data_IF_956833977731
#
_entry.id   IF_956833977731
#
_cell.length_a   1.000
_cell.length_b   1.000
_cell.length_c   1.000
_cell.angle_alpha   90.00
_cell.angle_beta   90.00
_cell.angle_gamma   90.00
#
_symmetry.space_group_name_H-M   'P 1'
#
loop_
_entity.id
_entity.type
_entity.pdbx_description
1 polymer ?
#
# COMPACT_ATOMS: atom_id res chain seq x y z
N UNK A 1 20.03 -5.44 14.43
CA UNK A 1 19.59 -3.81 15.36
C UNK A 1 18.07 -3.74 15.50
N UNK A 2 17.49 -4.62 16.75
CA UNK A 2 16.03 -4.40 17.03
C UNK A 2 16.04 -2.91 17.10
N UNK A 3 15.04 -2.42 16.77
CA UNK A 3 14.11 -1.25 17.21
C UNK A 3 13.88 -1.30 18.51
N UNK A 4 14.20 -1.74 19.60
CA UNK A 4 13.79 -2.26 20.74
C UNK A 4 13.68 -0.89 21.68
N UNK A 5 14.38 -0.13 21.42
CA UNK A 5 14.44 1.16 22.39
C UNK A 5 13.60 1.76 22.46
N UNK A 6 12.86 2.27 23.51
CA UNK A 6 12.51 3.54 23.92
C UNK A 6 12.28 4.83 23.01
N UNK A 7 13.55 5.56 22.70
CA UNK A 7 14.02 6.25 22.07
C UNK A 7 13.34 6.33 20.38
N UNK A 8 13.88 4.63 19.70
CA UNK A 8 13.23 4.65 18.29
C UNK A 8 11.69 4.60 18.21
N UNK A 9 10.85 4.19 19.41
CA UNK A 9 9.70 4.14 19.38
C UNK A 9 8.99 5.65 18.91
N UNK A 10 9.99 6.51 20.28
CA UNK A 10 9.26 8.20 20.36
C UNK A 10 10.37 8.90 18.79
N UNK A 11 10.77 8.22 18.44
CA UNK A 11 10.91 8.76 17.15
C UNK A 11 10.27 8.83 16.24
N UNK A 12 9.96 7.37 15.83
CA UNK A 12 8.87 7.27 14.67
C UNK A 12 7.27 7.66 15.24
N UNK A 13 6.92 7.83 16.23
CA UNK A 13 5.79 8.52 16.84
C UNK A 13 5.88 9.72 16.36
N UNK A 14 6.50 10.77 16.74
CA UNK A 14 7.44 12.04 16.49
C UNK A 14 7.14 12.16 14.83
N UNK A 15 7.83 11.42 14.11
CA UNK A 15 7.71 11.53 12.60
C UNK A 15 6.60 11.29 11.99
N UNK A 16 5.66 10.54 12.62
CA UNK A 16 4.45 10.44 12.31
C UNK A 16 3.60 11.46 12.59
N UNK A 17 3.73 11.75 13.64
CA UNK A 17 2.83 13.06 14.13
C UNK A 17 3.14 14.10 13.23
N UNK A 18 4.50 14.18 13.15
CA UNK A 18 4.76 15.21 11.82
C UNK A 18 4.25 15.35 10.75
N UNK A 19 3.91 14.11 9.67
CA UNK A 19 3.95 13.43 8.50
C UNK A 19 2.00 14.09 8.65
N UNK A 20 1.53 13.24 10.00
CA UNK A 20 -0.09 13.88 10.15
C UNK A 20 -0.16 15.62 9.67
N UNK A 21 0.55 16.46 11.03
CA UNK A 21 0.50 17.51 10.87
C UNK A 21 0.76 18.26 9.34
N UNK A 22 1.87 17.19 8.24
CA UNK A 22 2.16 18.10 7.09
C UNK A 22 0.54 18.07 6.12
N UNK A 23 0.61 16.48 6.40
CA UNK A 23 -0.56 16.12 5.31
C UNK A 23 -1.71 16.53 5.47
N UNK A 24 -2.05 17.46 6.87
CA UNK A 24 -3.47 17.93 6.99
C UNK A 24 -2.92 19.59 6.59
N UNK A 25 -2.31 20.12 5.91
CA UNK A 25 -1.84 21.64 5.27
C UNK A 25 -1.73 21.24 3.38
N UNK A 26 -1.73 19.95 3.00
CA UNK A 26 -1.94 19.15 1.87
C UNK A 26 -3.26 19.53 1.10
N UNK A 27 -3.77 20.46 -0.19
CA UNK A 27 -4.45 20.17 -0.85
C UNK A 27 -4.36 18.81 -2.00
N UNK A 28 -5.69 18.23 -1.42
CA UNK A 28 -5.79 16.89 -2.52
C UNK A 28 -6.29 17.50 -3.89
N UNK A 29 -6.02 17.04 -4.69
CA UNK A 29 -7.18 17.15 -6.56
C UNK A 29 -6.37 15.54 -6.68
N UNK A 30 -7.82 15.08 -6.89
CA UNK A 30 -8.33 13.54 -7.05
C UNK A 30 -9.23 13.57 -8.32
N UNK A 31 -8.21 12.89 -9.63
CA UNK A 31 -9.17 12.10 -10.57
C UNK A 31 -9.17 10.81 -10.65
N UNK A 32 -10.29 10.78 -10.42
CA UNK A 32 -11.04 9.63 -10.13
C UNK A 32 -11.93 8.57 -11.68
N UNK A 33 -11.11 8.39 -12.29
CA UNK A 33 -11.38 7.42 -13.26
C UNK A 33 -11.85 6.24 -13.52
N UNK A 34 -11.70 6.04 -12.57
CA UNK A 34 -12.28 4.52 -12.23
C UNK A 34 -13.93 4.46 -11.15
N UNK A 35 -14.25 5.74 -10.42
CA UNK A 35 -15.03 6.15 -10.39
C UNK A 35 -15.36 5.63 -8.77
N UNK A 36 -14.55 5.25 -8.09
CA UNK A 36 -14.45 4.44 -6.48
C UNK A 36 -14.54 5.31 -5.45
N UNK A 37 -14.13 6.34 -5.32
CA UNK A 37 -14.00 7.34 -4.46
C UNK A 37 -15.56 7.81 -3.50
N UNK A 38 -15.66 7.46 -2.32
CA UNK A 38 -16.96 7.63 -2.10
C UNK A 38 -18.02 7.12 -2.58
N UNK A 39 -17.69 5.97 -3.62
CA UNK A 39 -19.10 4.77 -3.97
C UNK A 39 -19.23 3.73 -2.96
N UNK A 40 -20.24 2.96 -3.01
CA UNK A 40 -20.35 1.83 -2.06
C UNK A 40 -19.53 1.00 -3.16
N UNK A 41 -18.74 -0.57 -2.09
CA UNK A 41 -18.44 -1.57 -2.93
C UNK A 41 -18.86 -2.23 -3.89
N UNK A 42 -18.52 -2.18 -4.94
CA UNK A 42 -19.12 -3.20 -6.06
C UNK A 42 -18.04 -4.41 -6.32
N UNK A 43 -16.75 -4.10 -6.19
CA UNK A 43 -15.69 -4.39 -7.12
C UNK A 43 -14.58 -4.27 -6.35
N UNK A 44 -13.18 -5.36 -6.13
CA UNK A 44 -12.22 -5.26 -5.85
C UNK A 44 -11.09 -5.00 -6.51
N UNK A 45 -10.20 -4.48 -6.10
CA UNK A 45 -9.19 -3.75 -7.17
C UNK A 45 -7.36 -4.63 -6.46
N UNK A 46 -6.64 -4.79 -7.41
CA UNK A 46 -4.98 -4.62 -7.12
C UNK A 46 -4.74 -3.38 -7.35
N UNK A 47 -4.56 -2.42 -6.26
CA UNK A 47 -4.09 -0.96 -6.47
C UNK A 47 -2.45 -1.42 -6.68
N UNK A 48 -2.07 -0.35 -7.85
CA UNK A 48 -0.45 -0.40 -8.03
C UNK A 48 -0.39 0.79 -8.63
N UNK A 49 0.90 0.69 -7.27
CA UNK A 49 1.08 2.23 -7.20
C UNK A 49 3.12 2.31 -7.17
N UNK A 50 3.53 2.91 -7.87
CA UNK A 50 5.10 2.73 -7.62
C UNK A 50 5.38 3.37 -6.37
N UNK A 51 6.59 2.54 -6.46
CA UNK A 51 7.35 2.80 -4.56
C UNK A 51 7.88 3.74 -4.10
N UNK A 52 8.19 5.17 -5.07
CA UNK A 52 8.93 6.07 -4.88
C UNK A 52 7.71 7.30 -3.96
N UNK A 53 5.75 6.74 -4.49
CA UNK A 53 5.18 7.49 -4.39
C UNK A 53 4.44 6.92 -3.02
N UNK A 54 5.16 6.19 -2.00
CA UNK A 54 4.40 5.61 -1.03
C UNK A 54 3.97 6.65 -0.38
N UNK A 55 4.68 8.04 0.09
CA UNK A 55 5.00 8.82 1.25
C UNK A 55 3.61 8.96 1.91
N UNK A 56 2.75 9.17 1.18
CA UNK A 56 1.35 10.28 1.58
C UNK A 56 0.34 8.92 1.18
N UNK A 57 0.09 7.77 0.63
CA UNK A 57 -0.56 6.91 0.02
C UNK A 57 -1.49 6.53 1.41
N UNK A 58 -0.99 6.27 2.32
CA UNK A 58 -1.68 5.51 3.43
C UNK A 58 -3.21 6.69 3.82
N UNK A 59 -2.33 8.51 3.54
CA UNK A 59 -3.17 9.13 4.19
C UNK A 59 -4.42 9.40 3.23
N UNK A 60 -4.22 9.22 2.09
CA UNK A 60 -4.85 9.00 0.57
C UNK A 60 -6.11 7.97 0.73
N UNK A 61 -5.69 6.81 1.04
CA UNK A 61 -6.70 5.65 1.21
C UNK A 61 -7.45 5.92 2.41
N UNK A 62 -6.79 6.63 3.32
CA UNK A 62 -8.02 6.62 4.78
C UNK A 62 -8.89 7.78 4.58
N UNK A 63 -8.24 9.05 3.52
CA UNK A 63 -9.37 10.59 3.35
C UNK A 63 -10.25 10.09 2.49
N UNK A 64 -10.07 8.84 1.61
CA UNK A 64 -10.70 9.07 0.25
C UNK A 64 -11.00 8.07 -0.17
N UNK A 65 -10.75 6.58 0.68
CA UNK A 65 -11.08 5.31 0.44
C UNK A 65 -11.29 4.48 1.75
N UNK A 66 -11.57 5.64 2.54
CA UNK A 66 -12.17 5.22 3.95
C UNK A 66 -13.00 3.76 4.23
N UNK A 67 -13.83 3.40 3.57
CA UNK A 67 -14.77 2.47 3.39
C UNK A 67 -14.28 1.01 2.83
N UNK A 68 -13.00 1.16 1.66
CA UNK A 68 -12.82 -0.07 1.22
C UNK A 68 -11.34 -0.27 2.18
N UNK A 69 -11.55 -1.49 2.84
CA UNK A 69 -10.57 -2.11 3.24
C UNK A 69 -9.34 -3.01 2.65
N UNK A 70 -8.41 -3.29 3.02
CA UNK A 70 -7.42 -3.81 2.13
C UNK A 70 -6.12 -4.66 3.00
N UNK A 71 -5.44 -4.83 1.77
CA UNK A 71 -4.32 -5.52 2.51
C UNK A 71 -3.11 -4.72 1.85
N UNK A 72 -1.96 -4.30 2.19
CA UNK A 72 -0.85 -3.79 1.47
C UNK A 72 0.48 -5.09 1.40
N UNK A 73 0.99 -5.00 0.41
CA UNK A 73 2.23 -5.89 -0.42
C UNK A 73 3.48 -4.83 0.30
N UNK A 74 4.39 -6.20 1.59
CA UNK A 74 5.86 -5.34 2.10
C UNK A 74 6.90 -6.12 1.96
N UNK A 75 7.57 -5.81 1.75
CA UNK A 75 9.06 -6.29 1.75
C UNK A 75 9.07 -7.24 3.00
N UNK A 76 9.47 -8.61 3.05
CA UNK A 76 9.62 -9.39 3.97
C UNK A 76 11.43 -9.12 4.43
N UNK A 77 11.82 -7.35 4.46
CA UNK A 77 13.22 -7.29 4.96
C UNK A 77 12.64 -6.32 6.25
N UNK A 78 13.83 -5.91 7.68
CA UNK A 78 13.61 -4.80 8.54
C UNK A 78 13.36 -4.11 8.25
N UNK A 79 13.43 -2.91 6.89
CA UNK A 79 12.76 -1.91 6.85
C UNK A 79 11.48 -1.99 6.03
N UNK A 80 10.65 -3.02 5.75
CA UNK A 80 9.49 -3.80 5.92
C UNK A 80 8.88 -3.47 7.26
N UNK A 81 9.75 -3.64 8.03
CA UNK A 81 8.83 -4.22 9.71
C UNK A 81 8.28 -2.95 10.15
N UNK A 82 9.59 -1.72 10.08
CA UNK A 82 8.99 -0.19 10.17
C UNK A 82 7.72 0.27 9.17
N UNK A 83 7.71 -0.03 8.16
CA UNK A 83 6.65 0.32 7.90
C UNK A 83 5.08 -0.57 7.45
N UNK A 84 5.47 -1.79 8.25
CA UNK A 84 4.37 -2.65 8.84
C UNK A 84 3.63 -2.17 10.12
N UNK A 85 4.58 -1.56 10.99
CA UNK A 85 3.76 -1.03 11.98
C UNK A 85 3.61 0.43 11.76
N UNK A 86 3.88 1.29 10.63
CA UNK A 86 3.30 2.70 10.36
C UNK A 86 1.93 1.97 9.70
N UNK A 87 1.92 0.91 8.75
CA UNK A 87 0.42 0.89 8.26
C UNK A 87 -0.63 0.22 8.95
N UNK A 88 -0.49 -0.52 9.99
CA UNK A 88 -1.18 -1.06 11.05
C UNK A 88 -1.95 0.33 11.79
N UNK A 89 -1.29 1.34 11.69
CA UNK A 89 -2.01 2.75 12.25
C UNK A 89 -3.24 3.10 11.21
N UNK A 90 -2.58 3.26 10.05
CA UNK A 90 -4.46 3.14 8.99
C UNK A 90 -5.34 2.08 8.96
N UNK A 91 -5.62 0.93 9.85
CA UNK A 91 -6.48 -0.14 9.64
C UNK A 91 -6.34 -0.28 8.36
N UNK A 92 -5.08 -0.92 7.94
CA UNK A 92 -4.94 -1.53 6.64
C UNK A 92 -4.06 -2.76 7.09
N UNK A 93 -4.24 -3.58 6.46
CA UNK A 93 -3.51 -5.25 7.05
C UNK A 93 -2.27 -5.15 6.04
N UNK A 94 -1.32 -6.58 6.23
CA UNK A 94 0.13 -6.19 5.69
C UNK A 94 0.20 -7.92 5.53
N UNK A 95 0.30 -8.14 4.13
CA UNK A 95 1.04 -9.35 3.40
C UNK A 95 2.37 -9.22 3.46
N UNK A 96 3.18 -10.28 3.51
CA UNK A 96 4.82 -9.62 3.84
C UNK A 96 5.17 -10.80 2.83
N UNK A 97 6.08 -10.01 2.03
CA UNK A 97 6.76 -11.06 0.80
C UNK A 97 7.13 -10.16 -0.36
N UNK A 98 8.14 -10.56 -1.34
CA UNK A 98 8.67 -9.56 -2.07
C UNK A 98 8.64 -10.82 -3.66
N UNK A 99 9.48 -10.23 -4.54
CA UNK A 99 9.88 -10.92 -5.72
C UNK A 99 11.11 -12.09 -5.35
N UNK A 100 11.68 -11.59 -4.04
CA UNK A 100 12.93 -12.75 -3.65
C UNK A 100 12.67 -13.45 -2.16
N UNK A 101 11.66 -13.31 -1.52
CA UNK A 101 11.70 -13.71 -0.25
C UNK A 101 10.06 -13.87 -0.08
N UNK A 102 9.45 -14.68 0.52
CA UNK A 102 7.99 -15.25 0.20
C UNK A 102 6.91 -15.28 -0.48
N UNK A 103 7.31 -14.56 -1.69
CA UNK A 103 6.86 -14.27 -3.17
C UNK A 103 5.54 -15.05 -2.94
N UNK A 104 5.39 -16.41 -3.55
CA UNK A 104 4.83 -17.18 -3.90
C UNK A 104 3.36 -17.47 -2.77
N UNK A 105 3.70 -17.18 -1.44
CA UNK A 105 2.84 -17.11 -0.18
C UNK A 105 2.31 -16.03 -0.23
N UNK A 106 2.69 -14.87 -0.37
CA UNK A 106 2.11 -13.47 -0.53
C UNK A 106 1.08 -13.16 -1.38
N UNK A 107 1.61 -14.10 -2.80
CA UNK A 107 0.32 -13.83 -3.66
C UNK A 107 -0.68 -14.81 -3.44
N UNK A 108 -0.34 -15.90 -2.87
CA UNK A 108 -1.59 -16.47 -2.16
C UNK A 108 -2.09 -16.11 -0.96
N UNK A 109 -2.00 -15.50 -0.20
CA UNK A 109 -2.79 -14.78 0.81
C UNK A 109 -3.11 -13.17 0.27
N UNK A 110 -2.52 -12.66 -1.03
CA UNK A 110 -3.11 -11.77 -1.45
C UNK A 110 -4.22 -12.23 -2.46
N UNK A 111 -4.58 -13.19 -3.04
CA UNK A 111 -5.58 -13.78 -3.86
C UNK A 111 -6.80 -14.19 -2.66
N UNK A 112 -6.75 -14.53 -1.37
CA UNK A 112 -7.62 -15.02 -0.44
C UNK A 112 -8.25 -13.29 0.14
N UNK A 113 -7.14 -12.66 0.44
CA UNK A 113 -7.61 -11.16 0.52
C UNK A 113 -8.68 -10.41 -0.38
N UNK A 114 -8.42 -10.56 -1.80
CA UNK A 114 -9.34 -10.38 -2.78
C UNK A 114 -10.48 -11.09 -2.82
N UNK A 115 -10.50 -12.73 -2.74
CA UNK A 115 -11.80 -13.41 -2.39
C UNK A 115 -12.68 -13.01 -1.39
N UNK A 116 -12.42 -12.44 -0.14
CA UNK A 116 -12.58 -12.08 0.78
C UNK A 116 -13.45 -10.76 1.17
N UNK A 117 -13.32 -10.00 0.05
CA UNK A 117 -13.81 -8.65 -0.67
C UNK A 117 -13.30 -7.31 -0.13
N UNK A 118 -12.14 -7.34 -0.24
CA UNK A 118 -11.29 -6.80 0.51
C UNK A 118 -10.00 -6.21 -1.13
N UNK A 119 -9.83 -5.04 -1.04
CA UNK A 119 -8.92 -4.76 -2.20
C UNK A 119 -7.39 -4.86 -1.40
N UNK A 120 -6.60 -5.11 -2.93
CA UNK A 120 -4.70 -5.09 -2.03
C UNK A 120 -3.96 -3.84 -2.90
N UNK A 121 -2.53 -3.65 -1.94
CA UNK A 121 -1.87 -2.89 -3.18
C UNK A 121 -0.58 -3.33 -3.34
N UNK A 122 0.07 -3.25 -4.27
CA UNK A 122 1.30 -3.98 -4.46
C UNK A 122 1.62 -2.80 -5.09
N UNK A 123 3.00 -2.70 -5.05
CA UNK A 123 3.94 -1.86 -5.78
C UNK A 123 5.06 -3.11 -6.94
N UNK A 124 4.70 -2.24 -8.20
CA UNK A 124 4.88 -3.34 -9.18
C UNK A 124 6.50 -3.42 -9.29
N UNK A 125 7.01 -2.64 -8.99
CA UNK A 125 8.15 -2.20 -9.60
C UNK A 125 9.79 -2.76 -8.38
N UNK A 126 9.01 -3.13 -7.71
CA UNK A 126 9.72 -3.82 -6.43
C UNK A 126 10.58 -2.97 -5.48
N UNK A 127 11.29 -3.47 -4.16
CA UNK A 127 12.08 -2.57 -3.21
C UNK A 127 13.32 -2.63 -4.12
N UNK A 128 13.54 -3.77 -4.83
CA UNK A 128 14.90 -3.53 -5.62
C UNK A 128 14.85 -2.77 -7.10
N UNK A 129 13.49 -2.41 -7.53
CA UNK A 129 13.55 -1.52 -9.06
C UNK A 129 13.43 -2.68 -9.72
N UNK A 130 13.65 -2.38 -11.16
CA UNK A 130 14.23 -1.30 -11.56
C UNK A 130 12.89 -0.64 -11.46
N UNK A 131 12.79 0.76 -11.35
CA UNK A 131 12.05 1.48 -10.74
C UNK A 131 11.13 1.79 -11.89
N UNK A 132 10.20 2.15 -12.34
CA UNK A 132 8.90 1.80 -13.12
C UNK A 132 8.49 1.18 -14.52
N UNK A 133 9.18 -0.02 -13.38
CA UNK A 133 9.17 -1.52 -14.62
C UNK A 133 8.29 -2.02 -13.68
N UNK A 134 6.90 -2.75 -14.42
CA UNK A 134 5.90 -4.14 -14.11
C UNK A 134 6.88 -5.45 -13.76
N UNK A 135 6.46 -5.64 -12.34
CA UNK A 135 7.23 -6.98 -12.04
C UNK A 135 5.85 -7.86 -12.18
N UNK A 136 6.41 -9.22 -12.60
CA UNK A 136 5.52 -10.46 -13.03
C UNK A 136 4.11 -10.71 -12.06
N UNK A 137 4.33 -10.25 -11.02
CA UNK A 137 3.74 -10.73 -9.65
C UNK A 137 2.36 -10.13 -9.61
N UNK A 138 1.84 -8.81 -10.17
CA UNK A 138 1.09 -8.36 -10.14
C UNK A 138 0.28 -9.02 -11.28
N UNK A 139 0.87 -8.97 -12.34
CA UNK A 139 -0.47 -10.03 -13.71
C UNK A 139 -0.67 -11.28 -13.49
N UNK A 140 0.32 -12.18 -12.43
CA UNK A 140 0.02 -13.46 -11.88
C UNK A 140 -1.42 -13.16 -11.19
N UNK A 141 -0.99 -12.42 -10.61
CA UNK A 141 -2.28 -12.05 -8.97
C UNK A 141 -3.71 -11.38 -9.99
N UNK A 142 -3.86 -10.86 -10.53
CA UNK A 142 -4.65 -10.42 -11.33
C UNK A 142 -5.39 -11.49 -12.21
N UNK A 143 -4.79 -12.35 -12.84
CA UNK A 143 -4.99 -13.57 -13.90
C UNK A 143 -6.02 -14.69 -12.48
N UNK A 144 -4.79 -14.87 -11.32
CA UNK A 144 -5.27 -15.77 -10.23
C UNK A 144 -6.67 -15.63 -9.54
N UNK A 145 -6.68 -14.00 -8.90
CA UNK A 145 -7.81 -13.47 -8.76
C UNK A 145 -9.24 -13.00 -9.39
N UNK A 146 -8.82 -12.80 -10.58
CA UNK A 146 -9.77 -12.34 -11.46
C UNK A 146 -10.11 -11.00 -11.13
N UNK A 147 -9.05 -9.74 -10.31
CA UNK A 147 -9.35 -8.93 -9.85
C UNK A 147 -8.75 -7.86 -11.09
N UNK A 148 -9.18 -6.68 -11.33
CA UNK A 148 -8.89 -5.76 -12.26
C UNK A 148 -7.79 -5.02 -11.50
N UNK A 149 -6.70 -5.15 -12.44
CA UNK A 149 -5.31 -3.77 -11.87
C UNK A 149 -6.22 -2.59 -12.06
N UNK A 150 -5.65 -1.21 -11.16
CA UNK A 150 -5.85 -0.28 -10.80
C UNK A 150 -4.93 0.44 -10.74
N UNK A 151 -4.35 1.06 -11.86
CA UNK A 151 -3.09 1.91 -11.64
C UNK A 151 -3.70 3.47 -10.61
N UNK A 152 -2.89 3.38 -10.01
CA UNK A 152 -2.66 4.69 -8.78
C UNK A 152 -1.47 5.12 -9.06
N UNK A 153 -1.28 7.07 -9.66
CA UNK A 153 -0.47 7.54 -9.69
C UNK A 153 -0.70 8.63 -8.11
N UNK A 154 0.36 9.44 -7.88
CA UNK A 154 0.61 10.11 -6.79
C UNK A 154 1.49 11.41 -7.27
N UNK A 155 1.18 12.46 -7.65
CA UNK A 155 2.09 13.64 -8.20
C UNK A 155 1.95 14.67 -6.89
N UNK A 156 3.51 15.18 -7.16
CA UNK A 156 3.24 16.31 -6.27
C UNK A 156 3.97 17.81 -6.81
N UNK A 157 3.02 18.80 -6.90
CA UNK A 157 3.25 20.23 -7.42
C UNK A 157 3.27 21.44 -5.75
N UNK A 158 3.48 22.28 -6.52
CA UNK A 158 4.06 23.86 -5.41
C UNK A 158 3.26 24.59 -6.11
#
# INVERSE_FOLDING_TARGET
MKIEGRPARWLIAVGFRLLQLWARTLRYEIEDGAGIVGKPIAENYIGALWHNRLLLFPFVLRRFLFNRHGAALISASRDGELLTAAIKRFDYDVVRGSSSRLGARAILQLSEMIASGHDVVITPDGPRGPAYELGPGIIFLAQKSGAAVLPVNMEYSS
#
